data_IF_405404764594
#
_entry.id   IF_405404764594
#
_cell.length_a   1.000
_cell.length_b   1.000
_cell.length_c   1.000
_cell.angle_alpha   90.00
_cell.angle_beta   90.00
_cell.angle_gamma   90.00
#
_symmetry.space_group_name_H-M   'P 1'
#
loop_
_entity.id
_entity.type
_entity.pdbx_description
1 polymer ?
#
# COMPACT_ATOMS: atom_id res chain seq x y z
N UNK A 1 -52.70 -13.19 -11.13
CA UNK A 1 -51.21 -12.52 -10.69
C UNK A 1 -50.10 -12.80 -11.35
N UNK A 2 -48.90 -12.57 -11.81
CA UNK A 2 -47.57 -12.68 -12.10
C UNK A 2 -47.81 -11.59 -13.36
N UNK A 3 -47.18 -10.43 -12.64
CA UNK A 3 -46.83 -9.61 -14.05
C UNK A 3 -45.21 -9.41 -13.61
N UNK A 4 -44.58 -10.14 -14.36
CA UNK A 4 -42.88 -10.47 -14.49
C UNK A 4 -42.71 -9.13 -15.16
N UNK A 5 -41.76 -8.20 -14.32
CA UNK A 5 -41.40 -6.73 -15.37
C UNK A 5 -39.75 -7.16 -15.05
N UNK A 6 -39.18 -7.33 -16.30
CA UNK A 6 -37.60 -7.35 -16.06
C UNK A 6 -37.25 -5.88 -16.20
N UNK A 7 -36.23 -5.76 -14.92
CA UNK A 7 -35.26 -4.87 -14.29
C UNK A 7 -34.34 -5.28 -15.59
N UNK A 8 -34.19 -3.87 -16.46
CA UNK A 8 -33.35 -3.79 -17.25
C UNK A 8 -32.43 -3.09 -16.34
N UNK A 9 -31.09 -3.91 -15.86
CA UNK A 9 -29.83 -3.89 -15.28
C UNK A 9 -29.45 -3.15 -16.53
N UNK A 10 -28.93 -1.63 -16.94
CA UNK A 10 -28.51 -1.07 -18.01
C UNK A 10 -27.03 -1.52 -17.01
N UNK A 11 -26.26 -2.34 -17.78
CA UNK A 11 -24.87 -2.09 -17.19
C UNK A 11 -24.50 -1.09 -17.25
N UNK A 12 -23.70 -0.46 -16.20
CA UNK A 12 -22.55 0.99 -15.68
C UNK A 12 -21.67 -0.17 -16.23
N UNK A 13 -21.34 -0.07 -17.51
CA UNK A 13 -20.02 -0.46 -18.08
C UNK A 13 -18.99 0.98 -17.76
N UNK A 14 -18.34 1.09 -16.20
CA UNK A 14 -17.25 1.74 -16.09
C UNK A 14 -15.92 1.19 -17.17
N UNK A 15 -16.15 2.40 -18.41
CA UNK A 15 -15.42 2.26 -19.58
C UNK A 15 -14.45 3.25 -19.27
N UNK A 16 -13.59 3.06 -18.38
CA UNK A 16 -11.91 3.30 -18.23
C UNK A 16 -11.21 2.30 -17.41
N UNK A 17 -10.81 1.82 -18.43
CA UNK A 17 -9.31 0.69 -17.92
C UNK A 17 -9.19 1.39 -16.77
N UNK A 18 -8.90 1.39 -15.34
CA UNK A 18 -8.06 2.02 -14.33
C UNK A 18 -6.19 1.41 -14.60
N UNK A 19 -5.79 2.24 -15.17
CA UNK A 19 -4.41 1.51 -15.51
C UNK A 19 -3.40 1.76 -14.40
N UNK A 20 -3.83 0.50 -13.49
CA UNK A 20 -3.03 0.16 -12.95
C UNK A 20 -1.12 -0.26 -12.66
N UNK A 21 -1.06 0.47 -14.06
CA UNK A 21 0.03 0.00 -14.21
C UNK A 21 0.79 1.72 -14.34
N UNK A 22 0.10 2.25 -14.81
CA UNK A 22 0.47 4.34 -14.68
C UNK A 22 0.14 4.57 -13.12
N UNK A 23 -0.86 4.16 -12.66
CA UNK A 23 -0.62 4.72 -11.24
C UNK A 23 0.20 4.18 -10.55
N UNK A 24 0.52 2.91 -10.65
CA UNK A 24 2.13 2.18 -10.11
C UNK A 24 3.26 2.97 -9.97
N UNK A 25 3.49 3.24 -11.66
CA UNK A 25 4.62 3.26 -11.65
C UNK A 25 4.41 5.61 -11.07
N UNK A 26 3.23 6.34 -11.43
CA UNK A 26 3.39 7.02 -11.16
C UNK A 26 3.24 7.24 -8.68
N UNK A 27 3.10 6.35 -8.47
CA UNK A 27 2.71 6.00 -7.16
C UNK A 27 4.15 6.02 -6.45
N UNK A 28 4.95 5.24 -7.22
CA UNK A 28 6.78 4.86 -7.04
C UNK A 28 7.26 5.54 -7.14
N UNK A 29 6.83 6.54 -8.00
CA UNK A 29 8.14 7.69 -8.55
C UNK A 29 8.15 8.76 -7.26
N UNK A 30 7.01 9.14 -6.91
CA UNK A 30 6.25 9.89 -6.10
C UNK A 30 6.68 9.69 -4.59
N UNK A 31 6.64 8.50 -4.17
CA UNK A 31 7.21 7.98 -3.04
C UNK A 31 8.66 8.02 -2.79
N UNK A 32 9.65 7.45 -4.21
CA UNK A 32 10.75 7.84 -3.63
C UNK A 32 11.25 9.21 -3.79
N UNK A 33 10.44 10.01 -4.42
CA UNK A 33 10.48 11.40 -4.60
C UNK A 33 10.09 11.92 -2.74
N UNK A 34 9.56 12.03 -2.21
CA UNK A 34 8.98 12.01 -1.02
C UNK A 34 10.02 11.22 0.33
N UNK A 35 10.63 9.94 -0.16
CA UNK A 35 11.40 9.45 0.98
C UNK A 35 12.68 9.82 0.96
N UNK A 36 13.12 10.21 -0.47
CA UNK A 36 14.78 10.13 -0.92
C UNK A 36 14.62 11.36 -1.46
N UNK A 37 13.71 12.40 -1.38
CA UNK A 37 13.86 13.91 -2.44
C UNK A 37 13.84 13.60 -3.60
N UNK A 38 13.54 14.71 -4.48
CA UNK A 38 14.58 14.70 -6.15
C UNK A 38 15.67 14.38 -6.49
N UNK A 39 16.51 14.21 -5.70
CA UNK A 39 17.83 13.69 -6.08
C UNK A 39 17.87 12.24 -6.70
N UNK A 40 18.32 11.88 -7.89
CA UNK A 40 18.32 10.69 -8.17
C UNK A 40 19.21 9.50 -7.32
N UNK A 41 20.52 10.01 -7.02
CA UNK A 41 21.40 9.73 -6.47
C UNK A 41 21.05 8.97 -5.20
N UNK A 42 20.27 9.83 -4.38
CA UNK A 42 19.53 9.37 -3.19
C UNK A 42 18.53 8.11 -3.21
N UNK A 43 18.17 8.23 -4.53
CA UNK A 43 17.22 7.02 -4.87
C UNK A 43 18.01 5.83 -5.22
N UNK A 44 18.57 6.25 -6.01
CA UNK A 44 19.76 4.61 -5.96
C UNK A 44 20.29 3.77 -4.67
N UNK A 45 20.89 4.99 -3.96
CA UNK A 45 21.20 4.53 -3.18
C UNK A 45 20.45 3.76 -1.55
N UNK A 46 19.27 4.24 -1.76
CA UNK A 46 17.62 3.87 -0.97
C UNK A 46 17.10 2.81 -1.63
N UNK A 47 17.88 2.18 -2.53
CA UNK A 47 17.16 1.30 -3.33
C UNK A 47 18.02 -0.32 -3.45
N UNK A 48 19.60 0.52 -3.71
CA UNK A 48 20.15 -0.36 -2.93
C UNK A 48 20.23 -1.17 -1.36
N UNK A 49 20.16 0.09 -0.83
CA UNK A 49 19.62 -0.10 0.62
C UNK A 49 18.25 -1.10 1.19
N UNK A 50 17.73 -1.08 -0.07
CA UNK A 50 16.27 -1.41 0.45
C UNK A 50 16.78 -3.12 0.70
N UNK A 51 16.95 -4.03 -0.53
CA UNK A 51 17.62 -5.18 -0.69
C UNK A 51 17.91 -5.91 0.32
N UNK A 52 17.03 -6.91 0.61
CA UNK A 52 17.74 -7.85 1.64
C UNK A 52 18.47 -9.01 0.90
N UNK A 53 19.78 -8.85 1.19
CA UNK A 53 20.77 -9.31 1.03
C UNK A 53 21.62 -9.80 1.88
N UNK A 54 21.60 -11.30 2.28
CA UNK A 54 21.93 -11.91 2.90
C UNK A 54 22.36 -13.11 2.80
N UNK A 55 23.52 -13.72 2.53
CA UNK A 55 23.82 -14.85 1.87
C UNK A 55 23.85 -16.42 1.76
N UNK A 56 22.37 -16.49 2.95
CA UNK A 56 22.12 -17.05 3.84
C UNK A 56 21.58 -18.04 2.12
N UNK A 57 20.87 -19.55 2.51
CA UNK A 57 20.39 -20.06 1.87
C UNK A 57 18.74 -19.87 1.46
N UNK A 58 18.54 -19.53 -0.21
CA UNK A 58 16.92 -19.19 0.12
C UNK A 58 16.14 -19.47 1.00
N UNK A 59 15.72 -20.88 0.87
CA UNK A 59 14.48 -21.16 1.99
C UNK A 59 14.67 -20.87 3.25
N UNK A 60 16.01 -20.61 3.90
CA UNK A 60 16.17 -20.16 5.07
C UNK A 60 15.93 -18.55 5.09
N UNK A 61 16.29 -17.83 4.30
CA UNK A 61 15.84 -16.37 3.89
C UNK A 61 14.21 -16.30 3.85
N UNK A 62 14.08 -17.04 3.34
CA UNK A 62 12.16 -16.96 3.34
C UNK A 62 11.48 -17.04 4.97
N UNK A 63 12.33 -17.98 5.27
CA UNK A 63 11.90 -18.94 6.46
C UNK A 63 11.88 -17.01 7.82
N UNK A 64 13.17 -16.34 7.85
CA UNK A 64 13.81 -15.91 8.53
C UNK A 64 13.20 -14.70 8.37
N UNK A 65 12.32 -14.16 7.03
CA UNK A 65 11.36 -13.01 6.86
C UNK A 65 10.12 -13.54 7.19
N UNK A 66 9.58 -14.49 7.57
CA UNK A 66 8.27 -14.84 7.52
C UNK A 66 8.41 -14.73 8.92
N UNK A 67 9.34 -15.38 9.91
CA UNK A 67 9.50 -15.04 11.29
C UNK A 67 9.71 -13.67 12.20
N UNK A 68 10.20 -13.08 10.84
CA UNK A 68 10.32 -11.64 11.55
C UNK A 68 9.24 -11.06 11.31
N UNK A 69 8.57 -10.70 10.45
CA UNK A 69 7.64 -10.32 9.88
C UNK A 69 6.07 -10.65 10.78
N UNK A 70 6.32 -12.58 11.28
CA UNK A 70 4.69 -13.25 12.09
C UNK A 70 4.87 -11.89 13.36
N UNK A 71 6.35 -11.91 14.16
CA UNK A 71 6.48 -10.79 15.38
C UNK A 71 6.54 -9.87 15.20
N UNK A 72 7.03 -8.91 14.29
CA UNK A 72 7.00 -7.71 14.24
C UNK A 72 5.42 -7.41 14.48
N UNK A 73 4.54 -8.00 13.44
CA UNK A 73 2.74 -7.67 13.34
C UNK A 73 2.26 -7.96 14.85
N UNK A 74 2.74 -9.15 15.73
CA UNK A 74 2.14 -10.00 17.00
C UNK A 74 2.40 -8.79 18.13
N UNK A 75 3.44 -7.75 18.23
CA UNK A 75 4.02 -7.38 19.31
C UNK A 75 3.72 -5.26 18.57
N UNK A 76 3.55 -4.65 19.75
CA UNK A 76 3.16 -3.36 19.63
C UNK A 76 4.77 -2.35 19.44
N UNK A 77 5.65 -3.41 19.89
CA UNK A 77 7.05 -2.55 19.82
C UNK A 77 7.51 -2.79 18.54
N UNK A 78 6.85 -3.74 18.14
CA UNK A 78 7.77 -4.84 16.25
C UNK A 78 8.39 -6.02 16.92
N UNK A 79 9.45 -6.15 15.98
CA UNK A 79 10.54 -6.65 16.48
C UNK A 79 11.79 -6.41 16.93
N UNK A 80 12.08 -6.83 17.83
CA UNK A 80 13.51 -6.08 18.47
C UNK A 80 14.61 -7.18 18.33
N UNK A 81 15.50 -6.78 19.30
CA UNK A 81 17.21 -7.07 19.59
C UNK A 81 16.63 -8.07 20.43
N UNK A 82 16.10 -7.87 21.35
CA UNK A 82 15.89 -8.86 22.24
C UNK A 82 15.19 -10.18 21.68
N UNK A 83 14.51 -10.40 20.79
CA UNK A 83 13.63 -11.08 20.23
C UNK A 83 14.56 -12.11 18.97
N UNK A 84 15.57 -11.75 18.49
CA UNK A 84 16.57 -12.15 18.05
C UNK A 84 17.84 -13.10 18.76
N UNK A 85 17.74 -12.57 20.21
CA UNK A 85 18.80 -13.05 20.87
C UNK A 85 17.82 -14.32 21.56
N UNK A 86 16.64 -14.24 21.79
CA UNK A 86 15.79 -15.26 22.46
C UNK A 86 15.82 -16.23 21.41
N UNK A 87 15.62 -15.87 19.76
CA UNK A 87 15.74 -16.79 19.03
C UNK A 87 16.98 -17.42 18.83
N UNK A 88 18.54 -17.07 19.20
CA UNK A 88 19.56 -17.55 19.22
C UNK A 88 19.63 -18.05 20.51
N UNK A 89 19.39 -17.82 21.90
CA UNK A 89 19.27 -19.05 23.02
C UNK A 89 18.69 -20.59 22.77
N UNK A 90 17.38 -19.97 21.87
CA UNK A 90 16.42 -21.23 21.29
C UNK A 90 17.54 -22.20 20.36
N UNK A 91 18.73 -21.79 19.54
CA UNK A 91 19.61 -22.56 18.81
C UNK A 91 21.04 -22.93 19.91
N UNK A 92 20.94 -22.27 21.13
CA UNK A 92 22.12 -22.47 21.89
C UNK A 92 23.08 -21.75 21.74
N UNK A 93 22.89 -20.73 21.57
CA UNK A 93 23.78 -19.76 21.54
C UNK A 93 23.83 -18.74 22.42
N UNK A 94 25.12 -18.35 22.96
CA UNK A 94 24.57 -17.55 24.05
C UNK A 94 24.88 -16.22 23.94
N UNK A 95 24.13 -14.91 24.62
CA UNK A 95 24.06 -14.03 24.73
C UNK A 95 25.53 -12.98 24.74
N UNK A 96 26.62 -13.83 25.39
CA UNK A 96 27.51 -13.21 25.50
C UNK A 96 28.43 -13.77 24.38
N UNK A 97 27.72 -14.15 23.20
CA UNK A 97 28.75 -14.74 21.95
C UNK A 97 29.53 -13.10 21.60
N UNK A 98 30.37 -13.37 20.39
CA UNK A 98 31.15 -11.86 20.41
C UNK A 98 29.95 -11.20 19.34
N UNK A 99 29.55 -11.81 17.86
CA UNK A 99 28.47 -11.69 17.52
C UNK A 99 27.23 -10.96 17.72
N UNK A 100 26.61 -11.58 19.06
CA UNK A 100 25.77 -11.23 19.66
C UNK A 100 26.14 -9.98 20.21
N UNK A 101 27.55 -10.03 20.94
CA UNK A 101 27.34 -8.53 21.76
C UNK A 101 27.78 -7.57 21.05
N UNK A 102 28.38 -7.83 19.62
CA UNK A 102 28.48 -6.79 18.43
C UNK A 102 26.88 -6.10 18.05
N UNK A 103 26.35 -7.22 17.71
CA UNK A 103 24.69 -6.90 17.48
C UNK A 103 23.93 -6.08 18.19
N UNK A 104 24.01 -6.54 19.57
CA UNK A 104 23.22 -5.68 20.36
C UNK A 104 24.64 -3.90 20.58
N UNK A 105 25.78 -3.92 20.64
CA UNK A 105 26.25 -2.87 20.19
C UNK A 105 25.72 -1.84 19.09
N UNK A 106 25.09 -2.56 18.34
CA UNK A 106 24.93 -1.75 17.27
C UNK A 106 23.35 -1.19 17.51
N UNK A 107 22.99 -1.67 18.81
CA UNK A 107 21.27 -0.79 18.72
C UNK A 107 21.28 0.42 19.32
N UNK A 108 20.14 0.80 19.64
CA UNK A 108 20.08 2.31 19.74
C UNK A 108 19.81 2.12 21.61
N UNK A 109 20.59 3.28 21.96
CA UNK A 109 20.31 3.20 23.31
C UNK A 109 21.96 3.29 24.24
N UNK A 110 22.05 4.14 24.95
CA UNK A 110 23.27 4.64 26.01
C UNK A 110 23.72 3.41 27.13
N UNK A 111 22.51 2.42 27.79
CA UNK A 111 22.66 1.31 28.22
C UNK A 111 22.70 0.16 27.42
N UNK A 112 23.56 -1.17 27.63
CA UNK A 112 23.33 -2.16 26.69
C UNK A 112 21.83 -2.69 27.39
N UNK A 113 20.94 -2.47 28.03
CA UNK A 113 19.79 -2.90 28.23
C UNK A 113 18.76 -2.12 27.33
N UNK A 114 18.94 -0.64 26.77
CA UNK A 114 18.37 -0.14 26.30
C UNK A 114 18.57 -0.80 25.26
N UNK A 115 19.72 -0.81 24.65
CA UNK A 115 20.23 -1.60 22.91
C UNK A 115 19.25 -2.89 22.75
N UNK A 116 19.48 -3.42 23.99
CA UNK A 116 18.70 -5.08 23.78
C UNK A 116 17.15 -5.03 23.47
N UNK A 117 16.51 -3.69 24.24
CA UNK A 117 14.97 -3.79 23.64
C UNK A 117 14.92 -2.62 22.47
N UNK A 118 15.99 -2.56 21.71
CA UNK A 118 15.42 -1.63 20.69
C UNK A 118 14.91 -2.29 19.39
N UNK A 119 14.49 -1.76 18.41
CA UNK A 119 13.76 -2.10 16.99
C UNK A 119 15.37 -2.37 16.46
N UNK A 120 15.08 -3.66 16.17
CA UNK A 120 16.40 -4.01 14.45
C UNK A 120 15.50 -4.11 13.39
N UNK A 121 16.09 -4.16 12.06
CA UNK A 121 15.79 -4.67 11.28
C UNK A 121 15.56 -5.79 10.60
N UNK A 122 15.24 -6.30 9.53
CA UNK A 122 15.06 -7.65 9.26
C UNK A 122 16.80 -7.86 8.80
N UNK A 123 17.29 -6.64 7.97
CA UNK A 123 18.79 -7.04 7.64
C UNK A 123 19.63 -7.54 8.71
N UNK A 124 19.42 -6.47 9.82
CA UNK A 124 20.65 -6.95 10.74
C UNK A 124 20.29 -8.26 11.37
N UNK A 125 19.11 -8.84 11.45
CA UNK A 125 18.83 -9.83 11.65
C UNK A 125 19.37 -10.98 11.32
N UNK A 126 19.53 -11.37 9.57
CA UNK A 126 20.01 -11.94 8.66
C UNK A 126 20.99 -11.77 8.76
N UNK A 127 21.84 -10.48 8.55
CA UNK A 127 23.64 -10.43 8.81
C UNK A 127 24.24 -11.53 10.26
N UNK A 128 23.35 -11.32 11.33
CA UNK A 128 23.78 -11.40 12.78
C UNK A 128 23.99 -13.22 12.42
N UNK A 129 23.07 -13.90 11.74
CA UNK A 129 22.64 -14.98 11.20
C UNK A 129 23.36 -16.05 10.71
N UNK A 130 24.19 -14.93 9.18
CA UNK A 130 24.60 -15.19 8.62
C UNK A 130 25.70 -14.93 9.04
N UNK A 131 26.85 -14.49 10.11
CA UNK A 131 27.69 -14.07 10.45
C UNK A 131 28.03 -15.36 11.25
N UNK A 132 27.07 -15.94 11.97
CA UNK A 132 27.37 -16.92 12.74
C UNK A 132 27.28 -18.39 12.01
N UNK A 133 26.92 -18.37 10.91
CA UNK A 133 26.94 -19.51 9.86
C UNK A 133 28.22 -19.21 9.36
N UNK A 134 28.84 -17.98 8.99
CA UNK A 134 30.44 -18.21 8.31
C UNK A 134 30.87 -18.44 9.52
N UNK A 135 30.69 -17.95 10.83
CA UNK A 135 32.31 -18.48 11.79
C UNK A 135 32.17 -20.10 11.98
N UNK A 136 30.71 -20.44 12.05
CA UNK A 136 30.79 -22.06 12.03
C UNK A 136 31.31 -22.69 10.97
N UNK A 137 30.36 -21.98 9.67
CA UNK A 137 31.87 -23.18 8.56
C UNK A 137 33.59 -22.42 8.42
N UNK A 138 34.09 -21.46 9.40
CA UNK A 138 35.42 -21.30 9.30
C UNK A 138 35.72 -22.33 10.49
N UNK A 139 35.09 -22.86 11.69
CA UNK A 139 35.45 -23.23 12.52
C UNK A 139 35.36 -25.00 11.70
N UNK A 140 34.91 -25.25 11.03
CA UNK A 140 35.23 -26.63 10.37
C UNK A 140 33.16 -27.41 10.58
N UNK A 141 32.63 -26.22 11.07
CA UNK A 141 30.99 -26.77 11.37
C UNK A 141 30.51 -26.49 10.22
N UNK A 142 28.98 -27.33 10.04
CA UNK A 142 28.51 -26.97 8.64
C UNK A 142 26.54 -27.25 9.53
N UNK A 143 26.51 -26.92 10.73
CA UNK A 143 25.41 -27.60 10.99
C UNK A 143 24.51 -26.48 11.10
N UNK A 144 25.08 -25.31 11.65
CA UNK A 144 24.18 -24.07 12.22
C UNK A 144 23.01 -23.34 11.07
N UNK A 145 23.45 -23.69 9.66
CA UNK A 145 22.31 -23.15 8.29
C UNK A 145 21.27 -23.86 9.46
N UNK A 146 21.26 -25.33 9.39
CA UNK A 146 20.40 -26.32 9.23
C UNK A 146 19.55 -26.53 10.57
N UNK A 147 20.24 -25.85 11.72
CA UNK A 147 19.75 -25.93 12.81
C UNK A 147 18.87 -24.42 13.19
N UNK A 148 18.95 -23.54 12.42
CA UNK A 148 18.40 -22.21 12.18
C UNK A 148 17.15 -22.26 11.31
N UNK A 149 17.17 -23.00 9.95
CA UNK A 149 15.90 -23.83 9.23
C UNK A 149 15.01 -24.52 10.27
N UNK A 150 15.42 -25.64 11.06
CA UNK A 150 14.66 -26.48 11.85
C UNK A 150 13.94 -25.41 13.13
N UNK A 151 14.56 -24.96 13.10
CA UNK A 151 14.21 -23.73 14.20
C UNK A 151 13.06 -22.66 13.63
N UNK A 152 12.95 -22.20 12.62
CA UNK A 152 12.09 -21.28 12.34
C UNK A 152 11.00 -22.21 11.45
N UNK A 153 11.34 -23.37 11.04
CA UNK A 153 9.93 -24.22 10.73
C UNK A 153 9.23 -24.79 11.56
N UNK A 154 9.62 -24.59 12.61
CA UNK A 154 8.46 -25.18 14.31
C UNK A 154 8.18 -24.23 14.28
N UNK A 155 8.56 -22.97 14.72
CA UNK A 155 7.98 -21.73 15.01
C UNK A 155 6.78 -20.64 14.05
N UNK A 156 7.15 -20.90 12.54
CA UNK A 156 6.34 -20.80 11.50
C UNK A 156 5.55 -21.88 10.74
N UNK A 157 5.59 -22.54 11.11
CA UNK A 157 5.08 -23.75 11.10
C UNK A 157 3.67 -24.39 11.81
N UNK A 158 3.93 -23.76 13.16
CA UNK A 158 2.78 -24.17 13.31
C UNK A 158 1.08 -23.05 13.68
N UNK A 159 1.38 -22.16 12.57
CA UNK A 159 0.44 -21.25 12.13
C UNK A 159 -0.48 -21.31 11.18
N UNK A 160 -0.03 -21.79 10.19
CA UNK A 160 -0.86 -21.96 9.14
C UNK A 160 -2.82 -22.37 9.10
N UNK A 161 -2.83 -22.87 10.61
CA UNK A 161 -3.81 -22.86 10.58
C UNK A 161 -4.89 -21.25 12.10
N UNK A 162 -3.62 -20.86 12.80
CA UNK A 162 -3.99 -19.99 13.34
C UNK A 162 -4.12 -18.33 13.04
N UNK A 163 -3.95 -18.35 11.89
CA UNK A 163 -4.31 -17.04 11.29
C UNK A 163 -5.10 -16.57 10.86
N UNK A 164 -6.34 -16.46 12.22
CA UNK A 164 -7.97 -16.04 11.96
C UNK A 164 -7.72 -14.54 11.52
N UNK A 165 -8.59 -14.07 10.59
CA UNK A 165 -8.75 -12.96 9.92
C UNK A 165 -8.20 -12.27 10.44
N UNK A 166 -7.49 -10.97 9.38
CA UNK A 166 -6.42 -10.38 9.64
C UNK A 166 -7.54 -8.91 11.45
N UNK A 167 -6.53 -9.20 12.41
CA UNK A 167 -6.91 -8.09 13.06
C UNK A 167 -6.21 -6.78 12.56
N UNK A 168 -7.48 -5.86 12.30
CA UNK A 168 -7.05 -4.87 11.73
C UNK A 168 -5.41 -4.30 11.68
N UNK A 169 -5.17 -4.70 10.34
CA UNK A 169 -3.44 -4.42 10.06
C UNK A 169 -2.98 -3.26 10.23
N UNK A 170 -2.30 -3.36 11.37
CA UNK A 170 -1.42 -1.92 11.81
C UNK A 170 -0.08 -2.34 11.80
N UNK A 171 0.71 -1.19 11.28
CA UNK A 171 2.01 -1.09 11.20
C UNK A 171 2.80 -0.95 12.63
N UNK A 172 3.03 -1.56 13.33
CA UNK A 172 2.98 -1.32 14.76
C UNK A 172 4.94 -0.71 14.94
N UNK A 173 5.69 -1.05 13.43
CA UNK A 173 7.13 -0.39 13.77
C UNK A 173 6.88 0.94 13.50
N UNK A 174 7.51 1.79 14.59
CA UNK A 174 7.55 3.63 14.27
C UNK A 174 8.15 3.79 13.23
N UNK A 175 9.27 3.53 12.72
CA UNK A 175 9.88 3.88 11.72
C UNK A 175 9.02 4.00 10.28
N UNK A 176 8.48 2.51 10.25
CA UNK A 176 7.40 2.16 9.09
C UNK A 176 6.49 3.32 9.44
N UNK A 177 5.43 3.20 10.44
CA UNK A 177 4.36 3.82 10.50
C UNK A 177 4.64 5.10 10.30
N UNK A 178 5.58 6.28 10.63
CA UNK A 178 5.66 7.63 9.75
C UNK A 178 5.42 7.96 8.48
N UNK A 179 6.37 6.62 7.97
CA UNK A 179 6.32 6.87 6.88
C UNK A 179 5.46 6.49 5.69
N UNK A 180 4.71 5.36 6.15
CA UNK A 180 3.57 4.86 5.28
C UNK A 180 2.66 5.33 5.97
N UNK A 181 1.98 6.31 7.06
CA UNK A 181 0.93 7.08 7.47
C UNK A 181 1.04 8.21 6.30
N UNK A 182 2.32 8.95 5.85
CA UNK A 182 2.61 10.06 5.30
C UNK A 182 2.41 9.49 3.88
N UNK A 183 2.83 8.58 3.33
CA UNK A 183 2.56 7.89 2.18
C UNK A 183 0.55 8.06 1.74
N UNK A 184 0.40 7.08 3.11
CA UNK A 184 -1.31 7.18 2.89
C UNK A 184 -2.59 8.71 3.21
N UNK A 185 -1.61 9.50 3.55
CA UNK A 185 -2.04 10.67 3.41
C UNK A 185 -2.06 11.27 1.86
N UNK A 186 -0.62 11.22 0.79
CA UNK A 186 -0.57 11.73 -0.34
C UNK A 186 -1.18 10.54 -1.51
N UNK A 187 -1.49 9.44 -0.87
CA UNK A 187 -2.52 8.38 -1.80
C UNK A 187 -3.66 9.05 -2.00
N UNK A 188 -4.36 9.42 -0.86
CA UNK A 188 -5.53 10.13 -0.16
C UNK A 188 -5.48 11.55 -1.47
N UNK A 189 -4.77 11.92 -1.63
CA UNK A 189 -5.24 13.35 -2.00
C UNK A 189 -4.83 13.09 -3.67
N UNK A 190 -4.46 12.08 -4.51
CA UNK A 190 -4.40 11.36 -5.72
C UNK A 190 -5.81 10.72 -6.30
N UNK A 191 -5.98 9.99 -5.21
CA UNK A 191 -7.44 9.31 -5.35
C UNK A 191 -8.57 10.02 -5.07
N UNK A 192 -8.64 10.55 -4.47
CA UNK A 192 -9.85 12.19 -4.12
C UNK A 192 -9.60 12.64 -5.59
N UNK A 193 -8.44 13.51 -6.17
CA UNK A 193 -8.25 14.14 -7.17
C UNK A 193 -9.00 13.06 -8.31
N UNK A 194 -8.63 11.64 -8.54
CA UNK A 194 -9.13 11.02 -9.75
C UNK A 194 -10.63 10.94 -9.67
N UNK A 195 -10.97 10.78 -8.37
CA UNK A 195 -12.54 10.48 -8.33
C UNK A 195 -13.04 11.80 -8.26
N UNK A 196 -12.34 12.93 -7.81
CA UNK A 196 -13.69 14.02 -8.58
C UNK A 196 -13.31 14.62 -9.91
N UNK A 197 -12.36 14.08 -10.47
CA UNK A 197 -11.91 13.80 -11.93
C UNK A 197 -12.97 13.31 -12.68
N UNK A 198 -13.31 12.18 -12.28
CA UNK A 198 -14.23 10.70 -12.83
C UNK A 198 -15.69 11.77 -12.58
N UNK A 199 -16.12 12.31 -11.99
CA UNK A 199 -17.42 12.99 -11.30
C UNK A 199 -17.27 14.13 -12.02
N UNK A 200 -16.42 15.10 -12.55
CA UNK A 200 -16.51 16.18 -13.38
C UNK A 200 -16.41 15.55 -14.88
N UNK A 201 -16.26 14.98 -15.28
CA UNK A 201 -16.25 14.16 -16.76
C UNK A 201 -17.60 13.66 -16.84
N UNK A 202 -18.43 12.71 -15.78
CA UNK A 202 -19.60 12.05 -16.08
C UNK A 202 -20.58 13.59 -16.01
N UNK A 203 -20.50 14.45 -15.05
CA UNK A 203 -21.54 15.60 -15.23
C UNK A 203 -21.56 16.20 -16.94
N UNK A 204 -19.90 16.39 -16.94
CA UNK A 204 -19.80 17.23 -19.09
C UNK A 204 -20.87 15.73 -19.82
N UNK A 205 -20.42 14.54 -19.33
CA UNK A 205 -20.72 13.81 -20.50
C UNK A 205 -22.16 13.59 -20.59
N UNK A 206 -22.86 13.85 -19.12
CA UNK A 206 -24.40 14.12 -19.06
C UNK A 206 -24.95 15.22 -19.41
N UNK A 207 -24.19 16.62 -19.73
CA UNK A 207 -24.53 18.01 -20.08
C UNK A 207 -24.48 17.57 -21.64
N UNK A 208 -23.98 16.99 -21.98
CA UNK A 208 -23.67 16.57 -23.76
C UNK A 208 -24.57 15.59 -24.14
N UNK A 209 -25.04 14.89 -23.68
CA UNK A 209 -26.52 13.85 -24.18
C UNK A 209 -27.42 14.77 -24.09
N UNK A 210 -27.57 15.93 -23.33
CA UNK A 210 -28.80 16.36 -22.79
C UNK A 210 -28.65 17.42 -24.05
N UNK A 211 -27.63 18.35 -23.95
CA UNK A 211 -27.63 19.08 -24.83
C UNK A 211 -27.71 18.43 -26.74
N UNK A 212 -27.47 17.21 -26.86
CA UNK A 212 -27.72 16.92 -27.98
C UNK A 212 -29.57 16.49 -28.44
N UNK A 213 -30.00 15.88 -26.65
CA UNK A 213 -31.32 15.76 -26.92
C UNK A 213 -32.37 17.45 -27.42
N UNK A 214 -31.94 18.28 -26.49
CA UNK A 214 -32.14 19.95 -27.25
C UNK A 214 -32.20 19.98 -28.73
N UNK A 215 -31.08 19.70 -29.02
CA UNK A 215 -30.52 19.74 -30.80
C UNK A 215 -31.69 19.13 -31.42
N UNK A 216 -32.15 18.18 -31.05
CA UNK A 216 -32.78 17.44 -31.83
C UNK A 216 -34.39 17.72 -31.60
N UNK A 217 -34.16 18.26 -30.56
CA UNK A 217 -35.97 19.24 -30.58
C UNK A 217 -35.81 19.74 -30.97
N UNK A 218 -35.19 20.78 -31.07
CA UNK A 218 -35.09 22.32 -32.24
C UNK A 218 -34.86 21.90 -33.66
N UNK A 219 -34.43 20.74 -34.43
CA UNK A 219 -34.36 20.48 -35.41
C UNK A 219 -35.86 19.70 -36.04
N UNK A 220 -36.71 18.73 -34.76
CA UNK A 220 -37.73 18.65 -34.97
C UNK A 220 -38.83 20.26 -35.27
N UNK A 221 -38.78 20.60 -34.31
CA UNK A 221 -39.25 22.35 -34.08
C UNK A 221 -39.28 23.02 -35.33
N UNK A 222 -37.97 23.22 -35.56
CA UNK A 222 -37.98 23.47 -37.33
C UNK A 222 -38.52 23.47 -38.35
N UNK A 223 -39.04 21.78 -38.43
CA UNK A 223 -38.97 21.22 -39.52
C UNK A 223 -40.98 20.86 -39.49
N UNK A 224 -41.54 20.80 -38.40
CA UNK A 224 -43.19 19.92 -38.17
C UNK A 224 -43.59 20.93 -36.82
N UNK A 225 -43.24 21.81 -36.12
CA UNK A 225 -43.67 22.56 -34.78
C UNK A 225 -43.46 21.31 -33.98
N UNK A 226 -43.34 21.42 -32.59
CA UNK A 226 -43.53 20.84 -31.14
C UNK A 226 -44.85 20.54 -31.04
N UNK A 227 -45.27 19.15 -30.51
CA UNK A 227 -46.29 19.09 -29.54
C UNK A 227 -45.90 19.22 -28.15
N UNK A 228 -47.28 19.56 -27.28
CA UNK A 228 -47.12 20.05 -26.10
C UNK A 228 -46.37 19.07 -25.04
N UNK A 229 -46.42 17.82 -25.48
CA UNK A 229 -45.50 16.75 -24.79
C UNK A 229 -43.86 16.83 -25.09
N UNK A 230 -43.44 17.22 -26.53
CA UNK A 230 -41.84 17.81 -26.81
C UNK A 230 -41.97 19.21 -25.90
N UNK A 231 -42.48 20.27 -26.13
CA UNK A 231 -42.48 21.13 -24.92
C UNK A 231 -42.40 21.03 -24.13
N UNK A 232 -43.08 20.06 -22.86
CA UNK A 232 -42.81 19.84 -21.87
C UNK A 232 -42.04 19.22 -21.16
N UNK A 233 -41.17 18.11 -22.35
CA UNK A 233 -39.77 17.42 -21.99
C UNK A 233 -39.00 18.26 -22.80
N UNK A 234 -38.64 19.19 -23.16
CA UNK A 234 -38.21 20.65 -23.83
C UNK A 234 -37.41 21.31 -22.32
N UNK A 235 -38.73 21.99 -21.74
CA UNK A 235 -38.60 22.62 -20.52
C UNK A 235 -37.82 21.87 -19.41
N UNK A 236 -38.19 20.40 -18.80
CA UNK A 236 -37.92 19.40 -18.44
C UNK A 236 -36.06 19.76 -18.44
N UNK A 237 -36.01 19.14 -19.64
CA UNK A 237 -34.19 19.31 -20.18
C UNK A 237 -33.98 20.08 -19.83
N UNK A 238 -34.28 21.36 -20.03
CA UNK A 238 -33.31 22.86 -19.95
C UNK A 238 -33.26 23.01 -17.98
N UNK A 239 -34.35 22.86 -18.00
CA UNK A 239 -34.17 23.00 -16.08
C UNK A 239 -32.97 21.53 -15.43
N UNK A 240 -32.80 20.39 -15.85
CA UNK A 240 -31.96 19.38 -15.65
C UNK A 240 -30.43 20.00 -15.99
N UNK A 241 -30.66 20.55 -17.15
CA UNK A 241 -29.46 21.11 -17.43
C UNK A 241 -28.48 21.96 -16.44
N UNK A 242 -29.63 22.95 -16.01
CA UNK A 242 -29.06 24.53 -15.44
C UNK A 242 -28.70 23.58 -14.43
N UNK A 243 -29.50 23.07 -13.54
CA UNK A 243 -28.90 22.21 -11.99
C UNK A 243 -27.47 21.32 -12.58
N UNK A 244 -27.33 20.99 -13.67
CA UNK A 244 -26.22 19.64 -13.66
C UNK A 244 -24.91 21.28 -14.22
N UNK A 245 -25.45 22.13 -14.40
CA UNK A 245 -23.72 23.21 -14.93
C UNK A 245 -24.04 23.63 -13.94
N UNK A 246 -24.41 24.09 -12.76
CA UNK A 246 -24.36 24.62 -11.63
C UNK A 246 -24.13 23.71 -10.36
N UNK A 247 -24.44 22.13 -11.08
CA UNK A 247 -22.80 21.55 -10.24
C UNK A 247 -21.78 20.99 -10.52
N UNK A 248 -21.83 21.11 -12.12
CA UNK A 248 -20.30 20.95 -12.53
C UNK A 248 -19.75 21.90 -12.00
N UNK A 249 -20.01 23.46 -11.95
CA UNK A 249 -19.53 24.80 -11.38
C UNK A 249 -18.91 24.41 -9.88
N UNK A 250 -19.71 23.95 -9.09
CA UNK A 250 -19.40 23.15 -7.88
C UNK A 250 -18.03 22.59 -7.98
N UNK A 251 -18.28 21.72 -8.79
CA UNK A 251 -16.88 20.15 -8.77
C UNK A 251 -16.11 20.93 -9.22
N UNK A 252 -15.89 21.29 -10.35
CA UNK A 252 -14.85 22.33 -10.76
C UNK A 252 -14.16 23.26 -10.01
N UNK A 253 -14.91 24.11 -8.79
CA UNK A 253 -14.17 24.55 -7.88
C UNK A 253 -13.55 24.21 -6.57
N UNK A 254 -14.22 22.36 -6.79
CA UNK A 254 -13.35 21.51 -6.02
C UNK A 254 -11.90 20.70 -6.52
N UNK A 255 -12.45 20.72 -7.54
CA UNK A 255 -11.50 20.11 -8.54
C UNK A 255 -10.07 20.94 -8.58
N UNK A 256 -10.15 22.10 -8.44
CA UNK A 256 -9.13 23.57 -8.77
C UNK A 256 -8.45 23.64 -7.39
N UNK A 257 -9.22 23.56 -6.05
CA UNK A 257 -8.61 23.80 -5.04
C UNK A 257 -7.51 22.68 -4.71
N UNK A 258 -8.05 21.04 -5.17
CA UNK A 258 -7.40 19.75 -5.14
C UNK A 258 -5.59 20.06 -5.92
N UNK A 259 -5.91 20.56 -6.88
CA UNK A 259 -4.70 21.15 -7.88
C UNK A 259 -4.06 21.78 -7.41
N UNK A 260 -4.06 22.78 -6.45
CA UNK A 260 -3.62 23.87 -5.57
C UNK A 260 -2.93 23.49 -4.18
N UNK A 261 -2.97 22.14 -3.91
CA UNK A 261 -2.74 21.34 -2.68
C UNK A 261 -1.51 20.63 -3.32
#
# INVERSE_FOLDING_TARGET
MGLCRVFATVPIQCRRRYDIERSRRKVTGHYYSIKYGPSLPKRVEALINSRFNACLNSEVLDYVARYFIKFDLLKENGFTRRDAILFLEGLGIEEKHPLVEQFIAGGVGESRDHRIVSGCSLQEFAELLESLVLENRINGGNEIEGNIKTELEKIVGDDVASCGAPRKFRLNNPILWHHTSQLTKELRKYVEADVQAAKTLDLENEIRRLNRAIDQLDRISKSRGLSDAERKRKVSIEDELEMLRAELAKEHNVANKLRLM
#
